data_IF_050000794242
#
_entry.id   IF_050000794242
#
_cell.length_a   1.000
_cell.length_b   1.000
_cell.length_c   1.000
_cell.angle_alpha   90.00
_cell.angle_beta   90.00
_cell.angle_gamma   90.00
#
_symmetry.space_group_name_H-M   'P 1'
#
loop_
_entity.id
_entity.type
_entity.pdbx_description
1 polymer ?
#
# COMPACT_ATOMS: atom_id res chain seq x y z
N UNK A 1 15.17 -7.37 15.05
CA UNK A 1 14.80 -5.93 15.36
C UNK A 1 13.64 -5.21 14.45
N UNK A 2 12.64 -4.59 14.92
CA UNK A 2 11.93 -3.86 14.48
C UNK A 2 12.39 -2.73 13.50
N UNK A 3 11.33 -2.98 12.14
CA UNK A 3 12.11 -1.76 11.09
C UNK A 3 12.26 0.00 11.62
N UNK A 4 11.41 0.01 12.89
CA UNK A 4 11.90 1.62 13.16
C UNK A 4 13.11 1.54 13.70
N UNK A 5 13.23 0.33 14.45
CA UNK A 5 14.42 0.53 15.73
C UNK A 5 15.76 1.03 14.65
N UNK A 6 15.98 0.82 13.45
CA UNK A 6 17.15 0.57 12.23
C UNK A 6 16.53 2.42 12.11
N UNK A 7 15.39 2.72 11.33
CA UNK A 7 15.67 4.28 11.26
C UNK A 7 15.82 5.09 12.36
N UNK A 8 15.75 4.88 13.84
CA UNK A 8 16.17 5.59 14.94
C UNK A 8 17.74 5.70 15.00
N UNK A 9 17.83 4.29 14.87
CA UNK A 9 19.82 4.17 14.94
C UNK A 9 20.08 5.10 13.84
N UNK A 10 19.64 5.20 12.62
CA UNK A 10 20.33 6.05 11.61
C UNK A 10 20.39 7.30 11.36
N UNK A 11 19.15 7.84 12.39
CA UNK A 11 18.93 9.38 12.59
C UNK A 11 19.48 9.71 13.75
N UNK A 12 19.83 9.00 14.77
CA UNK A 12 21.21 9.04 15.78
C UNK A 12 22.23 9.32 15.40
N UNK A 13 22.47 8.19 14.51
CA UNK A 13 24.23 8.00 14.07
C UNK A 13 24.49 9.77 13.25
N UNK A 14 23.39 9.95 12.63
CA UNK A 14 23.64 11.31 11.80
C UNK A 14 23.32 12.60 12.66
N UNK A 15 23.00 12.67 13.64
CA UNK A 15 22.86 13.50 14.63
C UNK A 15 24.07 13.52 15.45
N UNK A 16 24.91 12.29 16.01
CA UNK A 16 26.42 12.65 16.39
C UNK A 16 27.25 12.67 15.56
N UNK A 17 27.08 12.06 14.42
CA UNK A 17 28.11 12.78 13.53
C UNK A 17 28.26 13.94 12.79
N UNK A 18 26.86 15.08 13.12
CA UNK A 18 26.75 16.25 13.06
C UNK A 18 27.44 16.88 14.31
N UNK A 19 27.39 16.50 15.58
CA UNK A 19 27.72 17.07 16.69
C UNK A 19 29.72 16.81 16.48
N UNK A 20 29.66 15.91 16.03
CA UNK A 20 31.44 15.54 16.16
C UNK A 20 31.66 16.50 14.81
N UNK A 21 30.97 17.09 14.34
CA UNK A 21 31.69 18.39 13.42
C UNK A 21 31.24 19.67 13.90
N UNK A 22 30.73 19.64 14.80
CA UNK A 22 30.21 21.12 15.04
C UNK A 22 29.32 21.87 14.38
N UNK A 23 28.75 21.40 13.83
CA UNK A 23 27.64 21.78 13.17
C UNK A 23 26.29 21.21 13.74
N UNK A 24 26.39 20.90 15.18
CA UNK A 24 24.99 20.80 15.84
C UNK A 24 25.45 20.25 17.22
N UNK A 25 25.14 20.32 18.50
CA UNK A 25 24.98 20.26 19.76
C UNK A 25 23.99 19.60 20.46
N UNK A 26 23.92 18.47 20.82
CA UNK A 26 23.51 17.79 21.65
C UNK A 26 23.18 18.20 23.20
N UNK A 27 22.42 18.73 23.03
CA UNK A 27 22.49 19.12 24.88
C UNK A 27 21.39 17.83 25.96
N UNK A 28 21.48 16.81 25.20
CA UNK A 28 20.37 15.89 25.81
C UNK A 28 21.34 14.53 26.30
N UNK A 29 21.48 14.01 27.08
CA UNK A 29 21.70 12.43 27.32
C UNK A 29 20.92 11.33 27.08
N UNK A 30 19.56 11.88 26.41
CA UNK A 30 18.74 10.80 25.80
C UNK A 30 18.28 11.05 23.94
N UNK A 31 19.56 10.83 23.23
CA UNK A 31 19.83 11.05 21.92
C UNK A 31 18.99 10.18 21.26
N UNK A 32 18.69 9.00 21.53
CA UNK A 32 17.59 7.76 20.82
C UNK A 32 16.42 8.33 20.69
N UNK A 33 15.91 9.02 21.82
CA UNK A 33 14.43 10.36 22.27
C UNK A 33 14.42 11.17 21.19
N UNK A 34 15.35 11.81 20.95
CA UNK A 34 15.36 13.22 20.10
C UNK A 34 15.56 12.69 18.29
N UNK A 35 16.03 11.28 17.93
CA UNK A 35 15.89 10.57 17.27
C UNK A 35 14.60 10.30 16.97
N UNK A 36 14.01 9.89 17.94
CA UNK A 36 12.16 9.14 17.81
C UNK A 36 11.56 10.32 17.24
N UNK A 37 11.98 11.25 18.01
CA UNK A 37 10.95 12.48 17.91
C UNK A 37 10.66 12.90 16.48
N UNK A 38 12.05 13.26 15.87
CA UNK A 38 12.17 13.79 14.76
C UNK A 38 11.73 12.67 13.46
N UNK A 39 11.59 11.52 14.19
CA UNK A 39 11.00 10.21 12.90
C UNK A 39 9.51 10.45 12.95
N UNK A 40 8.83 10.59 14.30
CA UNK A 40 7.60 11.13 14.59
C UNK A 40 7.40 11.90 13.68
N UNK A 41 8.23 13.66 14.12
CA UNK A 41 7.02 14.84 13.34
C UNK A 41 7.66 14.70 11.78
N UNK A 42 8.73 14.03 10.87
CA UNK A 42 8.60 13.84 9.29
C UNK A 42 7.59 13.06 9.52
N UNK A 43 7.17 12.00 10.08
CA UNK A 43 6.13 10.59 9.70
C UNK A 43 4.67 11.68 9.63
N UNK A 44 4.83 12.22 10.87
CA UNK A 44 3.44 13.55 10.98
C UNK A 44 3.10 13.99 9.75
N UNK A 45 4.30 15.40 9.35
CA UNK A 45 3.97 15.50 8.05
C UNK A 45 4.11 14.95 7.06
N UNK A 46 4.71 14.15 6.55
CA UNK A 46 4.42 13.16 5.78
C UNK A 46 3.35 13.08 5.29
N UNK A 47 2.41 12.13 6.28
CA UNK A 47 0.91 11.97 6.53
C UNK A 47 0.04 13.17 6.79
N UNK A 48 0.29 14.43 7.33
CA UNK A 48 -0.14 14.96 6.74
C UNK A 48 -0.60 15.72 5.52
N UNK A 49 0.62 15.66 4.72
CA UNK A 49 1.10 15.73 3.33
C UNK A 49 0.46 15.02 2.30
N UNK A 50 0.16 13.38 2.68
CA UNK A 50 -0.84 12.80 2.05
C UNK A 50 -2.35 13.02 2.20
N UNK A 51 -2.57 13.28 3.19
CA UNK A 51 -3.57 13.82 3.47
C UNK A 51 -4.17 15.07 2.37
N UNK A 52 -3.16 16.06 1.79
CA UNK A 52 -3.52 17.20 0.91
C UNK A 52 -2.86 17.15 -0.67
N UNK A 53 -2.18 15.55 -0.81
CA UNK A 53 -2.18 15.21 -1.74
C UNK A 53 -3.00 14.22 -2.79
N UNK A 54 -3.39 13.94 -3.68
CA UNK A 54 -3.91 12.85 -4.36
C UNK A 54 -2.43 12.05 -4.13
N UNK A 55 -3.00 10.85 -3.05
CA UNK A 55 -1.83 9.93 -2.76
C UNK A 55 -1.59 9.30 -4.57
N UNK A 56 -0.43 8.94 -5.04
CA UNK A 56 -0.64 7.70 -5.87
C UNK A 56 -1.01 6.48 -5.43
N UNK A 57 -2.60 6.22 -6.31
CA UNK A 57 -3.37 5.00 -5.94
C UNK A 57 -2.47 4.08 -6.17
N UNK A 58 -1.25 3.89 -6.51
CA UNK A 58 -0.52 2.57 -6.48
C UNK A 58 -0.06 1.89 -5.33
N UNK A 59 0.24 3.30 -4.30
CA UNK A 59 1.12 2.98 -3.21
C UNK A 59 0.17 1.92 -2.16
N UNK A 60 -1.33 1.74 -2.69
CA UNK A 60 -2.04 1.45 -1.83
C UNK A 60 -2.62 0.15 -2.18
N UNK A 61 -2.24 -0.82 -3.65
CA UNK A 61 -2.56 -1.58 -3.81
C UNK A 61 -1.88 -2.95 -3.10
N UNK A 62 -0.56 -3.43 -2.56
CA UNK A 62 -0.39 -4.21 -1.62
C UNK A 62 -1.68 -4.00 -0.39
N UNK A 63 -1.98 -3.46 -0.06
CA UNK A 63 -3.32 -3.13 1.16
C UNK A 63 -4.41 -3.64 1.02
N UNK A 64 -4.88 -3.10 -0.56
CA UNK A 64 -6.56 -4.00 -1.34
C UNK A 64 -6.61 -5.25 -1.98
N UNK A 65 -5.22 -5.58 -1.92
CA UNK A 65 -4.96 -7.07 -2.38
C UNK A 65 -4.92 -8.21 -1.43
N UNK A 66 -4.59 -7.63 -0.02
CA UNK A 66 -5.00 -8.53 1.30
C UNK A 66 -6.00 -8.46 1.62
N UNK A 67 -6.85 -6.95 1.29
CA UNK A 67 -8.36 -6.87 1.26
C UNK A 67 -9.12 -7.74 0.32
N UNK A 68 -8.74 -8.27 -0.96
CA UNK A 68 -9.25 -9.12 -1.62
C UNK A 68 -8.97 -10.07 -1.12
N UNK A 69 -7.97 -10.41 -0.79
CA UNK A 69 -7.70 -11.94 -0.66
C UNK A 69 -8.35 -12.60 0.71
N UNK A 70 -8.55 -11.50 1.32
CA UNK A 70 -9.83 -11.87 2.88
C UNK A 70 -11.43 -12.24 2.42
N UNK A 71 -11.55 -11.21 1.44
CA UNK A 71 -12.98 -11.09 1.22
C UNK A 71 -13.36 -12.61 0.03
N UNK A 72 -11.90 -13.35 -0.80
CA UNK A 72 -11.98 -14.19 -1.74
C UNK A 72 -12.11 -15.71 -0.78
N UNK A 73 -11.29 -15.51 0.09
CA UNK A 73 -11.30 -16.83 1.29
C UNK A 73 -12.61 -16.47 2.20
N UNK A 74 -13.17 -15.71 2.37
CA UNK A 74 -14.61 -15.20 3.07
C UNK A 74 -15.78 -15.88 2.44
N UNK A 75 -16.27 -15.17 1.28
CA UNK A 75 -17.43 -15.27 0.25
C UNK A 75 -17.28 -16.83 -0.19
N UNK A 76 -16.03 -17.38 -0.97
CA UNK A 76 -15.78 -18.56 -1.33
C UNK A 76 -15.58 -19.54 -1.01
N UNK A 77 -15.30 -19.68 0.42
CA UNK A 77 -14.96 -20.72 1.68
C UNK A 77 -13.54 -21.40 0.81
N UNK A 78 -12.63 -20.71 0.80
CA UNK A 78 -11.08 -20.87 0.07
C UNK A 78 -10.71 -21.19 1.06
N UNK A 79 -9.48 -21.77 1.10
CA UNK A 79 -7.95 -21.43 1.68
C UNK A 79 -7.46 -20.35 1.53
N UNK A 80 -6.88 -19.73 2.67
CA UNK A 80 -6.27 -18.75 2.86
C UNK A 80 -4.70 -18.85 1.11
N UNK A 81 -4.28 -20.08 0.91
CA UNK A 81 -3.26 -19.89 0.17
C UNK A 81 -3.99 -19.77 -1.54
N UNK A 82 -5.35 -20.64 -1.30
CA UNK A 82 -6.05 -20.33 -2.21
C UNK A 82 -6.63 -19.26 -2.69
N UNK A 83 -6.84 -18.60 -1.90
CA UNK A 83 -7.39 -17.27 -2.46
C UNK A 83 -6.27 -16.20 -2.46
N UNK A 84 -5.12 -16.03 -1.84
CA UNK A 84 -3.81 -15.54 -2.94
C UNK A 84 -3.32 -15.84 -3.88
N UNK A 85 -3.61 -17.58 -4.45
CA UNK A 85 -3.24 -18.09 -5.67
C UNK A 85 -4.16 -17.31 -6.64
N UNK A 86 -5.79 -17.32 -6.21
CA UNK A 86 -6.77 -16.35 -7.40
C UNK A 86 -6.67 -14.97 -7.29
N UNK A 87 -6.32 -14.11 -6.11
CA UNK A 87 -6.09 -12.50 -6.12
C UNK A 87 -4.89 -12.69 -7.19
N UNK A 88 -3.86 -12.99 -6.53
CA UNK A 88 -2.61 -12.75 -7.29
C UNK A 88 -2.33 -13.35 -8.92
N UNK A 89 -3.17 -14.69 -9.61
CA UNK A 89 -3.60 -14.41 -10.89
C UNK A 89 -4.10 -14.04 -11.79
N UNK A 90 -5.61 -13.24 -11.25
CA UNK A 90 -6.04 -12.26 -11.75
C UNK A 90 -5.61 -10.87 -11.68
N UNK A 91 -4.60 -10.37 -10.48
CA UNK A 91 -3.79 -9.27 -10.87
C UNK A 91 -2.67 -9.38 -12.01
N UNK A 92 -2.01 -10.22 -11.96
CA UNK A 92 -1.34 -10.70 -13.40
C UNK A 92 -1.89 -10.52 -14.43
N UNK A 93 -2.88 -10.83 -14.55
CA UNK A 93 -3.55 -11.25 -15.90
C UNK A 93 -4.00 -9.65 -16.08
N UNK A 94 -4.30 -8.47 -14.93
CA UNK A 94 -4.33 -6.90 -15.15
C UNK A 94 -3.19 -6.11 -15.56
N UNK A 95 -2.13 -6.64 -14.88
CA UNK A 95 -0.74 -6.37 -15.28
C UNK A 95 -0.35 -6.32 -16.49
N UNK A 96 -0.78 -7.22 -17.16
CA UNK A 96 -0.48 -8.24 -19.03
C UNK A 96 -1.15 -7.07 -19.51
N UNK A 97 -2.43 -6.52 -18.88
CA UNK A 97 -3.39 -5.44 -20.42
C UNK A 97 -3.22 -4.16 -19.72
N UNK A 98 -2.85 -3.72 -18.69
CA UNK A 98 -2.82 -1.95 -18.40
C UNK A 98 -2.20 -1.87 -17.62
N UNK A 99 -1.68 -0.02 -17.63
CA UNK A 99 -0.92 0.17 -16.87
C UNK A 99 -1.48 -0.02 -15.03
N UNK A 100 -0.03 0.17 -14.26
CA UNK A 100 -0.32 0.21 -12.74
C UNK A 100 -1.11 1.29 -12.35
N UNK A 101 -1.40 2.40 -12.73
CA UNK A 101 -2.10 3.65 -12.69
C UNK A 101 -3.47 3.14 -13.00
N UNK A 102 -3.78 2.47 -13.94
CA UNK A 102 -5.31 1.99 -14.27
C UNK A 102 -6.06 0.83 -13.22
N UNK A 103 -4.59 -0.19 -12.62
CA UNK A 103 -5.51 -1.13 -12.18
C UNK A 103 -5.39 -0.43 -10.70
N UNK A 104 -4.48 0.30 -9.94
CA UNK A 104 -4.53 1.41 -9.09
C UNK A 104 -5.71 1.77 -9.14
N UNK A 105 -6.76 2.31 -9.70
CA UNK A 105 -8.00 2.92 -10.25
C UNK A 105 -9.18 1.98 -10.00
N UNK A 106 -9.01 0.80 -10.41
CA UNK A 106 -9.67 -0.34 -10.30
C UNK A 106 -9.73 -0.46 -8.52
N UNK A 107 -8.75 -0.94 -8.44
CA UNK A 107 -8.84 -1.08 -6.90
C UNK A 107 -9.57 -0.33 -6.19
N UNK A 108 -9.18 0.69 -6.42
CA UNK A 108 -9.66 2.08 -5.57
C UNK A 108 -11.32 2.01 -5.32
N UNK A 109 -11.16 2.22 -6.79
CA UNK A 109 -13.04 2.30 -7.28
C UNK A 109 -13.95 1.16 -7.00
N UNK A 110 -13.20 0.19 -6.97
CA UNK A 110 -14.33 -1.08 -6.38
C UNK A 110 -13.92 -1.46 -5.34
N UNK A 111 -15.09 -1.92 -4.73
CA UNK A 111 -14.95 -2.62 -3.26
C UNK A 111 -14.19 -4.15 -3.49
N UNK A 112 -13.78 -4.16 -1.96
CA UNK A 112 -12.61 -5.66 -1.92
C UNK A 112 -13.35 -7.08 -2.30
N UNK A 113 -14.80 -6.54 -1.62
CA UNK A 113 -15.69 -7.58 -2.13
C UNK A 113 -16.11 -7.89 -3.67
N UNK A 114 -16.05 -6.38 -4.67
CA UNK A 114 -16.18 -6.87 -5.89
C UNK A 114 -15.18 -7.06 -6.84
N UNK A 115 -13.88 -6.93 -6.37
CA UNK A 115 -12.40 -7.01 -6.71
C UNK A 115 -12.44 -8.63 -6.24
N UNK A 116 -12.48 -9.66 -5.37
CA UNK A 116 -12.99 -10.49 -4.81
C UNK A 116 -13.94 -11.80 -5.72
N UNK A 117 -15.04 -11.04 -6.04
CA UNK A 117 -15.81 -11.50 -7.57
C UNK A 117 -15.13 -12.22 -8.69
N UNK A 118 -14.46 -10.56 -9.01
CA UNK A 118 -14.09 -10.85 -10.42
C UNK A 118 -12.89 -11.23 -10.27
N UNK A 119 -11.92 -11.64 -9.18
CA UNK A 119 -11.05 -12.31 -9.35
C UNK A 119 -11.18 -14.00 -9.15
N UNK A 120 -12.25 -14.48 -8.65
CA UNK A 120 -12.81 -15.72 -8.31
C UNK A 120 -13.68 -15.97 -9.23
N UNK A 121 -14.46 -15.70 -10.15
CA UNK A 121 -14.90 -15.98 -11.17
C UNK A 121 -14.01 -16.14 -12.53
N UNK A 122 -13.16 -14.76 -12.52
CA UNK A 122 -12.21 -15.19 -13.75
C UNK A 122 -11.46 -16.32 -13.61
N UNK A 123 -10.75 -16.33 -12.52
CA UNK A 123 -9.65 -17.50 -12.29
C UNK A 123 -10.15 -18.77 -12.46
N UNK A 124 -11.48 -19.17 -11.57
CA UNK A 124 -11.77 -20.19 -11.47
C UNK A 124 -12.82 -20.55 -12.18
N UNK A 125 -14.06 -20.04 -12.55
CA UNK A 125 -15.04 -20.50 -13.69
C UNK A 125 -14.55 -19.65 -14.84
N UNK A 126 -13.13 -19.21 -15.67
CA UNK A 126 -13.04 -19.13 -16.56
C UNK A 126 -14.01 -17.83 -17.18
N UNK A 127 -14.63 -17.23 -16.38
CA UNK A 127 -15.69 -16.33 -17.28
C UNK A 127 -14.90 -14.85 -17.13
N UNK A 128 -15.35 -13.98 -18.05
CA UNK A 128 -15.08 -12.63 -18.36
C UNK A 128 -16.56 -11.85 -17.56
N UNK A 129 -16.63 -11.45 -16.42
CA UNK A 129 -17.25 -10.47 -16.03
C UNK A 129 -16.54 -9.10 -16.68
N UNK A 130 -16.84 -9.06 -17.96
CA UNK A 130 -16.19 -7.62 -18.93
C UNK A 130 -17.17 -6.62 -18.62
N UNK A 131 -17.66 -6.41 -17.71
CA UNK A 131 -18.24 -4.77 -17.06
C UNK A 131 -16.80 -4.35 -16.82
N UNK A 132 -15.92 -3.78 -18.05
CA UNK A 132 -14.82 -2.84 -17.68
C UNK A 132 -15.92 -0.98 -18.44
N UNK A 133 -16.92 -1.76 -18.50
CA UNK A 133 -18.19 -0.18 -18.54
C UNK A 133 -18.45 0.65 -17.13
N UNK A 134 -17.95 0.04 -16.30
CA UNK A 134 -17.72 1.22 -15.08
C UNK A 134 -16.38 2.01 -15.34
N UNK A 135 -15.62 1.89 -15.93
CA UNK A 135 -14.63 2.89 -16.33
C UNK A 135 -15.05 3.90 -17.58
N UNK A 136 -16.15 3.08 -18.70
CA UNK A 136 -16.06 3.93 -19.57
C UNK A 136 -17.52 5.14 -19.33
N UNK A 137 -18.29 4.95 -18.47
CA UNK A 137 -19.37 6.10 -17.93
C UNK A 137 -18.77 7.26 -17.39
N UNK A 138 -17.68 6.95 -17.05
CA UNK A 138 -17.03 8.24 -16.36
C UNK A 138 -16.41 9.27 -16.70
N UNK A 139 -15.13 8.53 -18.34
CA UNK A 139 -14.72 9.78 -19.49
C UNK A 139 -15.87 9.99 -19.93
N UNK A 140 -17.59 9.88 -20.19
CA UNK A 140 -18.25 10.76 -20.95
C UNK A 140 -18.64 11.55 -20.33
N UNK A 141 -18.46 11.67 -18.77
CA UNK A 141 -18.97 13.19 -18.07
C UNK A 141 -17.93 13.82 -17.81
#
# INVERSE_FOLDING_TARGET
>A
MKSDDKLVEKILQSLLDLEQRGELVLTTNFGADAARYILGSALEQLVADFGKSESPMEVTIPYLLEETIEEVRKKFDVSEARAREITGAYYELLRKRLPLERIAEFYWHETSGEMAKRSYYRIELGRDEAGLDYLDWRHNY
#
